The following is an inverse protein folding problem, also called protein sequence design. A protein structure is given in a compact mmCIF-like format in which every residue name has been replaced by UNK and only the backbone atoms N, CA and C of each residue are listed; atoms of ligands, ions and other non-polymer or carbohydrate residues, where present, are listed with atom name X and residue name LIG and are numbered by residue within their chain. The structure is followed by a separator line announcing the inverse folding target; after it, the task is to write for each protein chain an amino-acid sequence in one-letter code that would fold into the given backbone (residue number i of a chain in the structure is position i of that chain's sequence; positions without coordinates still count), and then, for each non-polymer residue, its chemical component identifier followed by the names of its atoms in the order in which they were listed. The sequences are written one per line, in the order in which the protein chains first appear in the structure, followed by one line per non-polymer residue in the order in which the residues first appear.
data_IF_360162013912
#
_entry.id   IF_360162013912
#
_cell.length_a   1.000
_cell.length_b   1.000
_cell.length_c   1.000
_cell.angle_alpha   90.00
_cell.angle_beta   90.00
_cell.angle_gamma   90.00
#
_symmetry.space_group_name_H-M   'P 1'
#
loop_
_entity.id
_entity.type
_entity.pdbx_description
1 polymer ?
#
# COMPACT_ATOMS: atom_id res chain seq x y z
N UNK A 1 6.64 25.79 -0.18
CA UNK A 1 7.31 25.05 1.22
C UNK A 1 8.27 23.76 1.28
N UNK A 2 9.38 24.08 1.48
CA UNK A 2 10.46 23.38 1.40
C UNK A 2 10.67 21.73 1.97
N UNK A 3 10.22 20.99 0.74
CA UNK A 3 10.13 19.48 1.00
C UNK A 3 11.88 19.33 1.78
N UNK A 4 12.61 20.09 2.23
CA UNK A 4 13.95 19.77 3.25
C UNK A 4 14.15 19.86 4.50
N UNK A 5 13.12 20.07 4.80
CA UNK A 5 12.85 20.84 6.66
C UNK A 5 12.38 19.61 7.09
N UNK A 6 11.71 18.35 6.58
CA UNK A 6 11.45 17.02 7.22
C UNK A 6 10.96 16.37 6.40
N UNK A 7 12.54 15.30 6.53
CA UNK A 7 12.79 13.86 5.35
C UNK A 7 10.84 13.01 5.92
N UNK A 8 10.49 12.51 4.87
CA UNK A 8 8.94 11.16 5.14
C UNK A 8 10.44 10.23 5.47
N UNK A 9 10.03 9.17 6.81
CA UNK A 9 10.83 8.43 7.25
C UNK A 9 9.65 7.20 7.45
N UNK A 10 9.98 6.02 8.08
CA UNK A 10 8.90 5.18 7.44
C UNK A 10 9.80 3.41 8.51
N UNK A 11 8.71 3.25 9.35
CA UNK A 11 9.46 1.97 10.18
C UNK A 11 8.79 0.86 9.35
N UNK A 12 8.64 -0.44 8.46
CA UNK A 12 7.59 -1.33 8.46
C UNK A 12 9.09 -2.44 9.34
N UNK A 13 7.89 -3.11 10.20
CA UNK A 13 8.85 -4.00 11.01
C UNK A 13 8.28 -5.56 10.55
N UNK A 14 8.59 -6.40 11.00
CA UNK A 14 8.28 -7.69 10.69
C UNK A 14 6.71 -8.26 11.30
N UNK A 15 6.41 -9.12 10.57
CA UNK A 15 5.09 -9.82 11.08
C UNK A 15 3.67 -9.28 11.42
N UNK A 16 3.60 -8.04 10.34
CA UNK A 16 2.09 -7.58 10.63
C UNK A 16 1.10 -8.05 9.97
N UNK A 17 1.13 -8.73 8.49
CA UNK A 17 0.30 -8.99 7.43
C UNK A 17 -0.19 -10.09 8.26
N UNK A 18 -1.58 -10.11 8.16
CA UNK A 18 -2.43 -11.72 8.67
C UNK A 18 -3.23 -12.33 7.67
N UNK A 19 -3.41 -11.37 7.04
CA UNK A 19 -4.50 -12.06 5.11
C UNK A 19 -4.51 -11.35 4.39
N UNK A 20 -4.45 -12.43 3.15
CA UNK A 20 -4.39 -11.75 1.91
C UNK A 20 -5.88 -12.24 1.57
N UNK A 21 -6.22 -11.21 0.75
CA UNK A 21 -7.86 -11.00 0.09
C UNK A 21 -7.52 -10.69 -0.98
N UNK A 22 -8.85 -11.66 -2.14
CA UNK A 22 -10.04 -10.76 -3.06
C UNK A 22 -10.75 -10.13 -2.76
N UNK A 23 -10.44 -8.80 -3.04
CA UNK A 23 -11.43 -7.89 -2.46
C UNK A 23 -12.81 -7.89 -3.96
N UNK A 24 -12.74 -8.73 -4.95
CA UNK A 24 -13.17 -8.29 -6.36
C UNK A 24 -12.57 -7.37 -7.15
N UNK A 25 -11.69 -6.66 -6.72
CA UNK A 25 -11.27 -5.42 -7.51
C UNK A 25 -9.44 -5.45 -7.62
N UNK A 26 -9.32 -6.09 -6.61
CA UNK A 26 -7.88 -6.72 -6.44
C UNK A 26 -7.48 -7.43 -5.34
N UNK A 27 -6.26 -7.69 -5.59
CA UNK A 27 -5.54 -8.42 -4.16
C UNK A 27 -5.15 -7.02 -3.03
N UNK A 28 -5.45 -7.49 -1.55
CA UNK A 28 -5.47 -6.73 -0.45
C UNK A 28 -4.72 -7.68 0.25
N UNK A 29 -3.56 -6.85 1.24
CA UNK A 29 -3.17 -7.73 2.50
C UNK A 29 -3.55 -6.67 3.21
N UNK A 30 -4.16 -7.42 4.27
CA UNK A 30 -4.48 -6.60 5.67
C UNK A 30 -3.26 -6.77 6.84
N UNK A 31 -3.00 -5.98 7.63
CA UNK A 31 -1.88 -5.79 8.25
C UNK A 31 -2.94 -4.91 9.94
N UNK A 32 -2.13 -5.55 11.20
CA UNK A 32 -2.09 -4.97 12.14
C UNK A 32 -1.72 -3.70 12.80
N UNK A 33 -0.69 -3.43 11.86
CA UNK A 33 0.00 -2.12 11.93
C UNK A 33 1.19 -1.79 13.53
N UNK A 34 0.76 -2.72 13.85
CA UNK A 34 1.91 -3.37 15.34
C UNK A 34 3.18 -2.36 14.59
N UNK A 35 3.82 -1.56 15.59
CA UNK A 35 5.17 -0.99 15.55
C UNK A 35 5.35 -0.50 14.40
N UNK A 36 4.38 -0.04 12.99
CA UNK A 36 4.69 0.33 12.17
C UNK A 36 4.58 1.98 12.17
N UNK A 37 5.68 2.77 11.48
CA UNK A 37 5.41 4.13 11.89
C UNK A 37 5.36 4.82 9.76
N UNK A 38 4.66 5.64 9.92
CA UNK A 38 5.21 6.78 8.74
C UNK A 38 4.72 8.06 9.06
N UNK A 39 6.07 8.99 9.27
CA UNK A 39 6.08 9.90 9.65
C UNK A 39 7.10 11.40 8.93
N UNK A 40 6.62 12.84 9.31
CA UNK A 40 7.38 13.33 8.34
C UNK A 40 7.26 13.92 7.55
N UNK A 41 7.75 14.84 6.05
CA UNK A 41 7.06 14.79 4.87
C UNK A 41 6.35 16.04 5.36
N UNK A 42 5.11 15.65 4.46
CA UNK A 42 3.39 16.21 4.29
C UNK A 42 2.71 16.08 5.78
N UNK A 43 3.34 15.14 6.86
CA UNK A 43 2.47 14.41 7.53
C UNK A 43 2.15 15.28 8.82
N UNK A 44 1.18 15.55 9.60
CA UNK A 44 1.07 16.02 10.41
C UNK A 44 1.20 15.49 12.17
N UNK A 45 1.40 14.46 11.89
CA UNK A 45 1.38 13.05 13.22
C UNK A 45 2.17 11.39 12.62
N UNK A 46 2.03 10.54 13.56
CA UNK A 46 2.69 10.02 13.49
C UNK A 46 1.54 8.87 12.52
N UNK A 47 1.37 7.74 11.49
CA UNK A 47 0.53 7.07 10.40
C UNK A 47 1.32 5.72 10.61
N UNK A 48 0.12 4.66 11.38
CA UNK A 48 0.75 3.27 10.86
C UNK A 48 -0.33 2.58 9.64
N UNK A 49 0.63 1.89 9.08
CA UNK A 49 -0.05 0.66 8.46
C UNK A 49 -1.11 0.17 8.78
N UNK A 50 -2.42 -0.14 7.77
CA UNK A 50 -3.36 -0.89 7.75
C UNK A 50 -3.52 -1.75 7.30
N UNK A 51 -3.34 -1.36 5.62
CA UNK A 51 -3.22 -2.91 4.94
C UNK A 51 -2.81 -1.97 3.07
N UNK A 52 -2.52 -3.04 2.65
CA UNK A 52 -1.81 -2.34 1.00
C UNK A 52 -2.43 -3.24 0.06
N UNK A 53 -2.72 -2.54 -1.03
CA UNK A 53 -3.28 -3.10 -1.99
C UNK A 53 -2.41 -3.10 -3.38
N UNK A 54 -2.91 -3.44 -4.62
CA UNK A 54 -2.06 -3.44 -6.09
C UNK A 54 -2.94 -3.01 -7.19
N UNK A 55 -2.91 -2.13 -7.57
CA UNK A 55 -3.96 -2.04 -9.20
C UNK A 55 -2.91 -2.24 -10.65
N UNK A 56 -3.36 -2.86 -11.15
CA UNK A 56 -2.77 -3.35 -12.30
C UNK A 56 -3.98 -3.24 -13.73
N UNK A 57 -3.51 -3.02 -15.08
CA UNK A 57 -4.30 -3.10 -15.74
C UNK A 57 -4.29 -4.12 -17.05
N UNK A 58 -4.75 -4.68 -18.05
CA UNK A 58 -4.67 -5.57 -19.45
C UNK A 58 -3.42 -5.76 -19.70
N UNK A 59 -2.32 -4.79 -19.45
CA UNK A 59 -1.09 -5.09 -20.17
C UNK A 59 -0.20 -4.39 -19.40
N UNK A 60 1.61 -4.71 -19.65
CA UNK A 60 2.48 -4.25 -18.78
C UNK A 60 2.94 -2.72 -18.93
N UNK A 61 1.91 -2.19 -20.16
CA UNK A 61 2.15 -0.80 -20.54
C UNK A 61 1.34 -0.14 -19.96
N UNK A 62 0.22 -0.09 -19.35
CA UNK A 62 -0.61 0.75 -18.62
C UNK A 62 -1.40 0.36 -17.33
N UNK A 63 -1.32 0.89 -16.01
CA UNK A 63 -2.09 -0.06 -15.13
C UNK A 63 -1.74 0.77 -13.94
N UNK A 64 -0.77 1.90 -13.81
CA UNK A 64 -0.90 2.70 -12.64
C UNK A 64 -2.11 3.34 -12.52
N UNK A 65 -2.59 3.44 -11.71
CA UNK A 65 -3.94 5.20 -11.58
C UNK A 65 -2.95 6.13 -11.65
N UNK A 66 -1.68 7.10 -11.27
CA UNK A 66 -1.01 7.95 -11.13
C UNK A 66 -0.24 7.82 -12.69
N UNK A 67 0.04 8.81 -13.13
CA UNK A 67 0.81 9.05 -14.31
C UNK A 67 2.45 10.22 -14.15
N UNK A 68 3.52 9.80 -14.35
CA UNK A 68 4.52 10.87 -14.19
C UNK A 68 4.81 11.18 -15.85
N UNK A 69 4.61 12.60 -15.91
CA UNK A 69 4.58 13.40 -17.07
C UNK A 69 4.13 12.71 -18.39
N UNK A 70 2.98 12.17 -17.71
CA UNK A 70 1.62 11.85 -18.40
C UNK A 70 1.84 9.75 -18.98
N UNK A 71 3.03 9.76 -18.35
CA UNK A 71 3.37 8.11 -18.65
C UNK A 71 2.79 7.18 -17.52
N UNK A 72 1.66 6.13 -17.78
CA UNK A 72 1.86 4.79 -16.96
C UNK A 72 2.58 3.96 -16.61
N UNK A 73 2.38 3.62 -15.42
CA UNK A 73 3.54 2.12 -15.33
C UNK A 73 2.37 1.10 -15.40
N UNK A 74 3.24 0.07 -15.13
CA UNK A 74 2.36 -1.50 -15.37
C UNK A 74 1.37 -2.00 -14.27
N UNK A 75 1.74 -1.32 -12.56
CA UNK A 75 0.63 -1.43 -12.13
C UNK A 75 1.31 -0.42 -10.83
N UNK A 76 0.66 0.26 -9.84
CA UNK A 76 0.51 0.78 -8.38
C UNK A 76 0.31 0.10 -7.59
N UNK A 77 1.27 -0.30 -5.82
CA UNK A 77 0.89 -1.09 -5.34
C UNK A 77 0.47 0.41 -4.43
N UNK A 78 -0.46 0.55 -3.57
CA UNK A 78 -0.75 1.71 -2.45
C UNK A 78 -0.88 0.92 -0.97
N UNK A 79 0.12 1.05 -0.18
CA UNK A 79 0.21 1.61 1.05
C UNK A 79 -0.18 2.55 2.04
N UNK A 80 -1.58 1.57 2.78
CA UNK A 80 -2.88 2.95 3.16
C UNK A 80 -2.37 3.28 4.95
N UNK A 81 -2.02 4.27 5.07
CA UNK A 81 -1.51 4.17 6.88
C UNK A 81 -2.70 5.19 7.11
N UNK A 82 -3.29 5.33 8.65
CA UNK A 82 -4.09 6.25 9.12
C UNK A 82 -3.50 6.69 10.66
N UNK A 83 -3.78 8.22 10.94
CA UNK A 83 -3.45 8.79 11.67
C UNK A 83 -3.67 8.43 12.97
N UNK A 84 -2.83 7.48 13.74
CA UNK A 84 -2.91 6.54 14.84
C UNK A 84 -2.31 7.63 16.26
N UNK A 85 -1.89 8.54 16.07
CA UNK A 85 -1.56 9.32 16.75
C UNK A 85 -2.50 10.39 17.35
N UNK A 86 -3.65 10.43 16.45
CA UNK A 86 -4.78 11.38 16.92
C UNK A 86 -6.41 11.06 16.48
N UNK A 87 -6.54 9.38 16.08
CA UNK A 87 -7.68 8.72 16.02
C UNK A 87 -7.62 7.47 17.08
N UNK A 88 -8.72 6.89 17.18
CA UNK A 88 -8.45 5.73 18.19
C UNK A 88 -8.62 3.88 17.39
N UNK A 89 -9.16 4.63 15.74
CA UNK A 89 -8.70 3.68 15.39
C UNK A 89 -9.40 3.92 13.64
N UNK A 90 -8.80 2.61 12.76
CA UNK A 90 -8.59 3.58 10.55
C UNK A 90 -10.13 3.56 10.56
N UNK A 91 -11.53 3.50 10.87
CA UNK A 91 -12.94 3.78 11.22
C UNK A 91 -12.88 5.08 11.13
N UNK A 92 -12.50 5.50 12.62
CA UNK A 92 -12.30 6.99 12.83
C UNK A 92 -11.62 8.13 11.95
N UNK A 93 -10.45 7.64 11.79
CA UNK A 93 -9.69 7.63 11.16
C UNK A 93 -9.88 8.24 9.65
N UNK A 94 -10.43 7.04 8.92
CA UNK A 94 -10.72 7.24 7.23
C UNK A 94 -12.48 8.75 7.24
N UNK A 95 -12.70 8.63 8.35
CA UNK A 95 -13.55 9.74 8.46
C UNK A 95 -13.34 11.08 8.30
N UNK A 96 -12.28 11.26 8.67
CA UNK A 96 -11.35 12.71 9.10
C UNK A 96 -10.76 13.15 7.48
N UNK A 97 -10.80 14.00 7.33
CA UNK A 97 -10.20 15.23 6.19
C UNK A 97 -8.09 14.35 6.31
N UNK A 98 -7.94 14.66 7.79
CA UNK A 98 -6.07 14.24 7.94
C UNK A 98 -6.19 12.58 8.78
N UNK A 99 -7.43 12.21 8.25
CA UNK A 99 -7.06 10.59 8.68
C UNK A 99 -5.65 9.44 8.17
N UNK A 100 -6.15 9.71 7.07
CA UNK A 100 -5.43 8.70 5.84
C UNK A 100 -4.08 9.19 5.01
N UNK A 101 -3.19 8.53 5.13
CA UNK A 101 -1.85 8.87 4.26
C UNK A 101 -1.36 7.53 3.61
N UNK A 102 -1.99 7.64 1.90
CA UNK A 102 -1.42 6.75 0.94
C UNK A 102 -0.06 6.84 0.55
N UNK A 103 0.59 6.16 0.35
CA UNK A 103 2.22 5.88 -0.52
C UNK A 103 1.75 5.18 -1.75
N UNK A 104 1.91 5.70 -2.72
CA UNK A 104 2.27 4.95 -4.40
C UNK A 104 3.86 4.92 -4.59
N UNK A 105 3.47 3.50 -4.56
CA UNK A 105 5.19 2.93 -5.42
C UNK A 105 4.31 1.76 -6.95
N UNK A 106 5.22 2.69 -7.93
CA UNK A 106 4.97 2.06 -9.35
C UNK A 106 5.60 0.90 -9.61
N UNK A 107 4.90 0.00 -9.97
CA UNK A 107 5.79 -1.12 -10.65
C UNK A 107 5.98 -1.31 -12.12
N UNK A 108 6.96 -1.43 -12.19
CA UNK A 108 7.69 -1.78 -13.58
C UNK A 108 7.89 -3.22 -14.19
N UNK A 109 7.52 -3.66 -15.55
CA UNK A 109 7.75 -5.15 -15.79
C UNK A 109 9.87 -4.83 -16.17
N UNK A 110 10.28 -6.23 -15.75
CA UNK A 110 11.60 -6.30 -16.17
C UNK A 110 11.26 -8.17 -16.42
N UNK A 111 12.52 -7.78 -17.69
CA UNK A 111 12.31 -9.43 -17.89
C UNK A 111 13.45 -10.01 -17.95
N UNK A 112 14.49 -9.43 -16.88
CA UNK A 112 16.32 -10.08 -16.21
C UNK A 112 15.79 -10.33 -14.84
N UNK A 113 15.24 -9.55 -14.59
CA UNK A 113 14.99 -9.48 -12.52
C UNK A 113 13.62 -9.61 -11.77
N UNK A 114 13.62 -11.54 -10.94
CA UNK A 114 12.20 -10.78 -10.22
C UNK A 114 12.82 -10.04 -9.06
N UNK A 115 11.34 -9.91 -8.50
CA UNK A 115 11.52 -8.94 -7.31
C UNK A 115 11.10 -10.20 -6.28
N UNK A 116 11.84 -10.29 -5.58
CA UNK A 116 11.56 -11.68 -4.42
C UNK A 116 10.24 -11.20 -3.34
N UNK A 117 10.26 -9.92 -3.07
CA UNK A 117 9.07 -9.53 -1.89
C UNK A 117 7.75 -10.01 -2.66
N UNK A 118 7.99 -9.36 -3.88
CA UNK A 118 6.34 -9.17 -4.72
C UNK A 118 6.25 -10.50 -5.14
N UNK A 119 7.00 -11.21 -5.23
CA UNK A 119 7.02 -13.21 -5.00
C UNK A 119 5.89 -13.52 -4.48
N UNK A 120 6.30 -13.49 -3.13
CA UNK A 120 6.01 -14.09 -1.61
C UNK A 120 4.49 -13.82 -1.87
N UNK A 121 3.62 -12.46 -2.20
CA UNK A 121 2.42 -12.24 -2.65
C UNK A 121 1.74 -12.92 -4.15
N UNK A 122 3.11 -13.34 -4.90
CA UNK A 122 2.10 -13.53 -6.18
C UNK A 122 2.18 -15.19 -6.13
N UNK A 123 2.75 -16.01 -5.56
CA UNK A 123 2.85 -17.18 -4.70
C UNK A 123 1.52 -17.75 -4.07
N UNK A 124 0.97 -16.72 -3.67
CA UNK A 124 -0.81 -16.77 -2.79
C UNK A 124 -1.85 -16.48 -3.69
N UNK A 125 -1.77 -15.52 -4.60
CA UNK A 125 -2.90 -14.87 -5.78
C UNK A 125 -3.59 -16.62 -5.96
N UNK A 126 -2.76 -17.69 -6.69
CA UNK A 126 -3.77 -18.70 -6.82
C UNK A 126 -5.01 -19.55 -5.30
N UNK A 127 -4.39 -18.78 -4.61
CA UNK A 127 -5.16 -19.58 -3.46
C UNK A 127 -6.19 -18.56 -2.56
N UNK A 128 -6.52 -16.76 -3.71
CA UNK A 128 -7.41 -16.11 -3.28
C UNK A 128 -7.83 -15.89 -4.54
N UNK A 129 -8.31 -17.04 -5.75
CA UNK A 129 -8.80 -16.74 -7.13
C UNK A 129 -10.00 -16.18 -7.07
N UNK A 130 -10.73 -16.77 -5.82
CA UNK A 130 -12.20 -16.25 -6.14
C UNK A 130 -12.84 -15.00 -5.21
N UNK A 131 -13.37 -14.20 -5.02
CA UNK A 131 -13.87 -13.05 -4.31
C UNK A 131 -14.35 -13.75 -2.94
N UNK A 132 -13.90 -13.00 -1.95
CA UNK A 132 -14.05 -13.67 -0.68
C UNK A 132 -12.88 -13.93 0.36
N UNK A 133 -13.29 -14.01 1.22
CA UNK A 133 -12.07 -14.95 2.65
C UNK A 133 -11.63 -15.95 2.37
N UNK A 134 -10.37 -16.91 2.01
CA UNK A 134 -10.66 -18.40 1.68
C UNK A 134 -10.54 -18.84 3.20
N UNK A 135 -11.66 -19.58 3.10
CA UNK A 135 -12.36 -20.47 4.09
C UNK A 135 -11.22 -21.11 5.08
#
# INVERSE_FOLDING_TARGET
SSLTHRALTWKFGNNHAYRIVNTGYGWRVDTNGQGTELKGGPLTGVYKLEQFHCHWGSSSDEGSEHTVDGKSYAAELHLVHWNCEKYSSFSEAASQPDGLAVLGVFLQVDDTEENEELRKIASLIPEIEHKGPVC
#
